data_IF_174447615106
#
_entry.id   IF_174447615106
#
_cell.length_a   1.000
_cell.length_b   1.000
_cell.length_c   1.000
_cell.angle_alpha   90.00
_cell.angle_beta   90.00
_cell.angle_gamma   90.00
#
_symmetry.space_group_name_H-M   'P 1'
#
loop_
_entity.id
_entity.type
_entity.pdbx_description
1 polymer ?
#
# COMPACT_ATOMS: atom_id res chain seq x y z
N UNK A 1 -8.16 -10.59 17.69
CA UNK A 1 -6.94 -10.93 17.41
C UNK A 1 -5.82 -10.72 17.75
N UNK A 2 -5.06 -11.54 17.72
CA UNK A 2 -3.41 -12.13 18.64
C UNK A 2 -2.23 -11.14 18.20
N UNK A 3 -2.17 -9.99 18.74
CA UNK A 3 -0.91 -9.44 18.22
C UNK A 3 0.45 -9.85 18.49
N UNK A 4 0.60 -10.73 20.02
CA UNK A 4 1.47 -11.19 20.61
C UNK A 4 2.20 -12.03 19.38
N UNK A 5 1.93 -12.47 18.56
CA UNK A 5 2.12 -13.40 17.43
C UNK A 5 2.43 -13.16 15.81
N UNK A 6 1.65 -11.85 15.78
CA UNK A 6 1.35 -11.08 14.37
C UNK A 6 1.98 -10.07 14.40
N UNK A 7 2.33 -9.92 13.12
CA UNK A 7 2.68 -8.05 12.83
C UNK A 7 1.83 -8.06 11.63
N UNK A 8 0.86 -7.00 11.82
CA UNK A 8 0.25 -6.06 10.86
C UNK A 8 0.59 -4.78 10.28
N UNK A 9 0.89 -5.29 8.72
CA UNK A 9 1.46 -3.83 7.73
C UNK A 9 0.19 -2.85 7.11
N UNK A 10 0.35 -1.86 7.25
CA UNK A 10 -0.88 -1.30 6.87
C UNK A 10 -0.38 -0.17 6.30
N UNK A 11 -0.71 0.61 5.17
CA UNK A 11 -0.53 1.52 4.13
C UNK A 11 -1.62 2.39 3.64
N UNK A 12 -1.58 3.26 4.15
CA UNK A 12 -2.54 4.29 3.71
C UNK A 12 -1.77 5.83 2.86
N UNK A 13 -3.02 5.98 1.87
CA UNK A 13 -2.53 7.14 1.12
C UNK A 13 -3.50 8.37 1.70
N UNK A 14 -3.99 8.69 2.56
CA UNK A 14 -5.15 9.72 2.69
C UNK A 14 -6.34 9.83 2.16
N UNK A 15 -7.13 10.54 2.21
CA UNK A 15 -8.38 10.86 1.57
C UNK A 15 -8.36 11.24 0.08
N UNK A 16 -8.70 10.97 -0.96
CA UNK A 16 -8.68 11.90 -1.95
C UNK A 16 -10.50 11.93 -2.78
N UNK A 17 -11.00 13.02 -3.09
CA UNK A 17 -12.19 13.45 -3.38
C UNK A 17 -12.65 13.00 -4.85
N UNK A 18 -11.99 12.24 -5.13
CA UNK A 18 -12.57 11.09 -6.32
C UNK A 18 -12.00 9.47 -6.18
N UNK A 19 -12.57 8.40 -6.22
CA UNK A 19 -12.03 7.43 -6.49
C UNK A 19 -10.95 7.10 -7.90
N UNK A 20 -10.59 5.82 -7.72
CA UNK A 20 -9.46 5.71 -9.00
C UNK A 20 -8.16 5.58 -8.01
N UNK A 21 -7.51 5.93 -7.41
CA UNK A 21 -6.47 5.40 -6.51
C UNK A 21 -6.13 4.76 -5.60
N UNK A 22 -5.22 4.08 -5.86
CA UNK A 22 -4.67 2.91 -5.06
C UNK A 22 -3.89 2.44 -4.65
N UNK A 23 -3.37 1.97 -3.46
CA UNK A 23 -2.34 1.35 -2.77
C UNK A 23 -1.89 -0.10 -2.34
N UNK A 24 -1.15 -0.68 -2.86
CA UNK A 24 -0.72 -1.75 -2.73
C UNK A 24 0.58 -2.41 -2.28
N UNK A 25 1.16 -2.94 -1.25
CA UNK A 25 1.95 -3.98 -0.63
C UNK A 25 1.98 -4.81 -2.05
N UNK A 26 3.34 -4.77 -2.35
CA UNK A 26 3.28 -5.75 -3.65
C UNK A 26 4.36 -6.71 -3.22
N UNK A 27 5.21 -6.26 -2.13
CA UNK A 27 6.33 -7.53 -1.63
C UNK A 27 7.05 -7.20 -0.17
N UNK A 28 6.84 -8.18 -0.01
CA UNK A 28 7.43 -8.63 2.12
C UNK A 28 8.93 -9.03 1.92
N UNK A 29 10.26 -8.19 2.12
CA UNK A 29 11.28 -9.16 1.99
C UNK A 29 12.38 -9.12 2.90
N UNK A 30 12.97 -10.14 3.49
CA UNK A 30 13.73 -10.01 4.39
C UNK A 30 14.88 -9.93 3.57
N UNK A 31 15.86 -8.75 3.94
CA UNK A 31 16.76 -8.54 3.46
C UNK A 31 18.05 -8.34 4.64
N UNK A 32 18.08 -9.32 5.75
CA UNK A 32 18.51 -9.80 6.55
C UNK A 32 18.80 -9.04 7.48
N UNK A 33 19.19 -7.88 7.60
CA UNK A 33 19.29 -6.62 8.63
C UNK A 33 17.98 -5.92 8.90
N UNK A 34 16.63 -5.92 8.21
CA UNK A 34 15.39 -5.13 7.77
C UNK A 34 14.30 -6.27 7.17
N UNK A 35 13.68 -6.01 6.95
CA UNK A 35 12.60 -6.28 6.73
C UNK A 35 12.30 -5.40 5.59
N UNK A 36 12.16 -5.14 4.23
CA UNK A 36 11.78 -4.36 3.29
C UNK A 36 10.30 -4.70 2.59
N UNK A 37 9.84 -3.36 2.97
CA UNK A 37 8.12 -3.95 2.23
C UNK A 37 8.34 -2.69 0.93
N UNK A 38 7.66 -3.18 -0.14
CA UNK A 38 7.67 -2.28 -1.28
C UNK A 38 6.02 -2.20 -1.49
N UNK A 39 6.05 -0.83 -1.97
CA UNK A 39 4.68 -0.38 -1.97
C UNK A 39 4.28 0.16 -2.96
N UNK A 40 3.59 -0.04 -3.95
CA UNK A 40 3.08 0.79 -5.12
C UNK A 40 2.30 1.52 -4.68
N UNK A 41 1.86 2.68 -5.31
CA UNK A 41 0.76 3.67 -5.25
C UNK A 41 0.03 4.02 -7.04
N UNK A 42 -1.19 3.81 -6.97
CA UNK A 42 -1.35 4.04 -8.18
C UNK A 42 -2.41 5.19 -8.56
N UNK A 43 -2.04 6.19 -9.37
CA UNK A 43 -2.60 7.45 -9.51
C UNK A 43 -4.10 7.40 -11.17
N UNK A 44 -4.75 7.91 -10.87
CA UNK A 44 -5.78 7.72 -11.95
C UNK A 44 -4.80 8.56 -13.31
N UNK A 45 -4.72 8.09 -14.41
CA UNK A 45 -4.13 9.21 -15.26
C UNK A 45 -4.98 10.41 -15.94
N UNK A 46 -4.31 10.78 -16.59
CA UNK A 46 -5.28 12.19 -17.59
C UNK A 46 -6.53 11.51 -18.43
N UNK A 47 -7.48 12.09 -18.50
CA UNK A 47 -9.13 11.41 -19.30
C UNK A 47 -9.42 9.98 -18.28
N UNK A 48 -8.74 9.70 -17.12
CA UNK A 48 -9.52 8.60 -16.62
C UNK A 48 -10.84 8.65 -16.35
N UNK A 49 -12.14 8.23 -16.51
CA UNK A 49 -13.26 8.26 -15.80
C UNK A 49 -13.03 7.94 -14.17
N UNK A 50 -13.10 9.04 -13.09
CA UNK A 50 -13.20 8.48 -11.79
C UNK A 50 -14.62 8.29 -11.59
N UNK A 51 -15.28 7.65 -10.12
CA UNK A 51 -15.79 8.02 -9.31
C UNK A 51 -15.97 8.98 -8.37
N UNK A 52 -16.75 10.08 -8.34
CA UNK A 52 -17.03 10.93 -7.84
C UNK A 52 -17.38 10.63 -6.35
N UNK A 53 -16.59 10.27 -5.77
CA UNK A 53 -16.89 10.18 -4.68
C UNK A 53 -15.26 10.14 -2.99
N UNK A 54 -15.31 11.04 -2.32
CA UNK A 54 -14.31 10.51 -1.48
C UNK A 54 -14.15 9.05 -1.35
N UNK A 55 -12.97 9.12 -1.07
CA UNK A 55 -12.21 7.73 -0.81
C UNK A 55 -11.22 7.52 -0.19
N UNK A 56 -10.72 6.74 0.28
CA UNK A 56 -9.61 6.44 1.35
C UNK A 56 -8.75 5.30 1.03
N UNK A 57 -8.17 5.09 0.06
CA UNK A 57 -7.23 3.78 -0.63
C UNK A 57 -6.25 3.26 0.70
N UNK A 58 -6.10 1.72 1.03
CA UNK A 58 -5.37 1.50 2.07
C UNK A 58 -5.25 0.15 1.55
N UNK A 59 -3.91 -0.63 1.87
CA UNK A 59 -3.70 -2.04 1.78
C UNK A 59 -2.83 -2.39 3.54
N UNK A 60 -3.87 -3.83 3.68
CA UNK A 60 -3.86 -4.31 5.04
C UNK A 60 -3.28 -5.92 5.00
N UNK A 61 -2.27 -6.04 5.49
CA UNK A 61 -1.43 -7.08 5.08
C UNK A 61 -1.02 -8.09 6.78
N UNK A 62 -1.35 -9.31 7.02
CA UNK A 62 -0.93 -10.06 8.12
C UNK A 62 0.04 -10.85 7.89
N UNK A 63 1.29 -10.67 8.83
CA UNK A 63 2.56 -11.57 8.68
C UNK A 63 2.43 -12.33 10.19
N UNK A 64 3.51 -13.32 9.93
CA UNK A 64 3.97 -13.81 11.43
C UNK A 64 4.75 -12.52 11.97
N UNK A 65 4.84 -12.53 13.40
CA UNK A 65 5.73 -11.69 14.21
C UNK A 65 6.97 -11.60 13.39
N UNK A 66 7.83 -10.09 13.53
CA UNK A 66 8.71 -9.88 12.72
C UNK A 66 9.06 -9.07 14.20
N UNK A 67 10.46 -9.10 14.49
CA UNK A 67 11.52 -8.80 15.60
C UNK A 67 12.22 -7.40 14.76
N UNK A 68 12.89 -8.09 13.27
CA UNK A 68 13.42 -6.89 12.33
C UNK A 68 13.08 -5.60 12.37
N UNK A 69 13.85 -5.00 12.05
CA UNK A 69 13.62 -3.15 11.75
C UNK A 69 12.49 -3.48 10.21
N UNK A 70 11.55 -2.66 10.54
CA UNK A 70 10.83 -2.18 8.91
C UNK A 70 11.23 -1.12 8.40
N UNK A 71 11.24 -1.37 6.80
CA UNK A 71 11.30 -0.09 5.89
C UNK A 71 11.13 -0.43 4.78
N UNK A 72 10.28 0.72 4.21
CA UNK A 72 9.09 1.09 3.13
C UNK A 72 9.79 1.78 1.64
N UNK A 73 9.90 0.74 0.64
CA UNK A 73 10.12 1.35 -0.36
C UNK A 73 8.29 1.77 -1.33
N UNK A 74 9.00 2.77 -1.94
CA UNK A 74 7.72 3.46 -2.49
C UNK A 74 7.90 3.25 -4.02
N UNK A 75 6.82 2.68 -4.81
CA UNK A 75 6.86 3.42 -6.14
C UNK A 75 5.27 3.50 -6.94
N UNK A 76 5.44 4.44 -7.63
CA UNK A 76 4.38 5.20 -8.56
C UNK A 76 4.06 4.72 -9.54
N UNK A 77 2.83 4.46 -9.76
CA UNK A 77 2.34 3.88 -10.91
C UNK A 77 0.97 4.62 -11.45
N UNK A 78 1.27 5.19 -12.68
CA UNK A 78 -0.15 5.61 -13.33
C UNK A 78 -0.20 5.07 -14.41
N UNK A 79 -2.10 5.38 -13.85
CA UNK A 79 -3.20 4.03 -14.74
C UNK A 79 -3.43 4.47 -16.09
N UNK A 80 -2.91 4.00 -17.45
CA UNK A 80 -3.84 4.21 -18.26
C UNK A 80 -5.23 3.88 -19.06
N UNK A 81 -5.90 4.87 -19.19
CA UNK A 81 -7.26 4.06 -19.75
C UNK A 81 -7.49 4.58 -20.87
N UNK A 82 -8.34 3.77 -21.52
CA UNK A 82 -8.74 3.54 -23.10
C UNK A 82 -9.94 4.16 -23.24
#
# INVERSE_FOLDING_TARGET
MDFSNTTIIAVFMGEFSTGGYEIEIKEVIDVGSSILVKVEKTYPGRGCTTTEAFSQPYHIIKLQKIEKPVTFRTSVKVRICD
#
